data_IF_469091352924
#
_entry.id   IF_469091352924
#
_cell.length_a   1.000
_cell.length_b   1.000
_cell.length_c   1.000
_cell.angle_alpha   90.00
_cell.angle_beta   90.00
_cell.angle_gamma   90.00
#
_symmetry.space_group_name_H-M   'P 1'
#
loop_
_entity.id
_entity.type
_entity.pdbx_description
1 polymer ?
#
# COMPACT_ATOMS: atom_id res chain seq x y z
N UNK A 1 -15.83 -69.84 43.71
CA UNK A 1 -16.68 -71.17 43.96
C UNK A 1 -17.54 -71.70 45.39
N UNK A 2 -17.64 -70.58 46.30
CA UNK A 2 -18.51 -70.99 47.48
C UNK A 2 -19.64 -70.78 47.43
N UNK A 3 -20.23 -70.34 46.43
CA UNK A 3 -21.55 -69.72 45.87
C UNK A 3 -22.27 -71.17 45.72
N UNK A 4 -21.68 -71.93 44.74
CA UNK A 4 -22.72 -73.14 44.18
C UNK A 4 -22.29 -74.42 44.88
N UNK A 5 -21.29 -73.79 46.05
CA UNK A 5 -21.30 -75.19 47.44
C UNK A 5 -22.80 -74.91 48.30
N UNK A 6 -23.21 -73.62 48.20
CA UNK A 6 -24.24 -73.16 49.54
C UNK A 6 -25.13 -73.69 48.38
N UNK A 7 -25.65 -73.67 47.36
CA UNK A 7 -26.87 -73.98 46.37
C UNK A 7 -27.15 -72.83 45.95
N UNK A 8 -26.68 -71.98 45.73
CA UNK A 8 -26.79 -70.28 45.08
C UNK A 8 -26.74 -70.76 43.96
N UNK A 9 -27.21 -70.07 42.78
CA UNK A 9 -27.25 -70.00 41.51
C UNK A 9 -26.38 -68.64 41.03
N UNK A 10 -25.31 -68.58 40.05
CA UNK A 10 -24.49 -67.84 39.60
C UNK A 10 -24.65 -67.31 38.42
N UNK A 11 -24.62 -66.41 38.25
CA UNK A 11 -24.91 -65.10 36.63
C UNK A 11 -23.57 -63.91 36.49
N UNK A 12 -23.19 -64.66 35.49
CA UNK A 12 -22.03 -63.43 35.29
C UNK A 12 -21.46 -63.54 33.77
N UNK A 13 -20.80 -62.44 32.86
CA UNK A 13 -19.91 -62.16 32.22
C UNK A 13 -18.53 -63.05 32.31
N UNK A 14 -18.37 -63.97 31.39
CA UNK A 14 -16.50 -64.34 31.55
C UNK A 14 -15.72 -64.55 30.13
N UNK A 15 -14.76 -63.68 30.58
CA UNK A 15 -14.00 -63.94 29.21
C UNK A 15 -13.59 -65.80 28.95
N UNK A 16 -13.39 -66.12 27.79
CA UNK A 16 -13.32 -67.73 27.69
C UNK A 16 -12.21 -67.82 26.59
N UNK A 17 -11.22 -68.61 26.54
CA UNK A 17 -10.56 -69.20 25.48
C UNK A 17 -11.14 -70.20 24.74
N UNK A 18 -11.28 -70.39 23.29
CA UNK A 18 -11.61 -71.18 22.32
C UNK A 18 -10.68 -72.34 22.04
N UNK A 19 -11.00 -73.42 21.55
CA UNK A 19 -9.94 -74.51 21.04
C UNK A 19 -8.71 -73.65 20.09
N UNK A 20 -8.99 -72.20 19.24
CA UNK A 20 -8.21 -72.02 18.78
C UNK A 20 -7.56 -71.05 19.37
N UNK A 21 -7.35 -70.74 20.61
CA UNK A 21 -6.98 -69.82 21.49
C UNK A 21 -7.87 -68.68 21.00
N UNK A 22 -8.88 -68.29 20.48
CA UNK A 22 -9.92 -67.40 20.05
C UNK A 22 -10.63 -66.66 21.54
N UNK A 23 -10.65 -65.49 21.51
CA UNK A 23 -10.62 -64.82 22.59
C UNK A 23 -12.74 -64.85 22.98
N UNK A 24 -13.60 -65.63 23.62
CA UNK A 24 -14.86 -65.67 23.80
C UNK A 24 -15.55 -65.21 24.67
N UNK A 25 -16.74 -63.88 24.89
CA UNK A 25 -17.23 -63.85 25.57
C UNK A 25 -18.57 -64.95 25.64
N UNK A 26 -18.61 -65.49 27.31
CA UNK A 26 -19.99 -65.77 27.52
C UNK A 26 -20.56 -65.04 28.57
N UNK A 27 -22.19 -65.04 28.43
CA UNK A 27 -22.42 -64.10 29.73
C UNK A 27 -23.25 -65.87 30.16
N UNK A 28 -23.30 -66.17 31.08
CA UNK A 28 -23.20 -67.67 32.06
C UNK A 28 -24.10 -67.88 32.98
N UNK A 29 -24.77 -68.59 33.39
CA UNK A 29 -25.18 -69.00 34.58
C UNK A 29 -25.05 -70.44 35.04
N UNK A 30 -24.87 -70.95 36.34
CA UNK A 30 -24.18 -71.73 36.99
C UNK A 30 -25.42 -71.94 38.02
N UNK A 31 -26.20 -73.08 37.54
CA UNK A 31 -27.26 -73.43 38.09
C UNK A 31 -26.82 -74.61 38.87
N UNK A 32 -26.99 -75.20 40.71
CA UNK A 32 -27.04 -76.07 41.14
C UNK A 32 -28.04 -77.00 41.02
N UNK A 33 -27.91 -78.33 40.86
CA UNK A 33 -29.27 -78.80 41.20
C UNK A 33 -28.43 -79.91 42.49
N UNK A 34 -29.59 -79.71 43.60
CA UNK A 34 -30.05 -80.03 44.87
C UNK A 34 -30.46 -81.33 44.88
N UNK A 35 -29.85 -82.15 45.67
CA UNK A 35 -30.82 -83.41 46.11
C UNK A 35 -31.82 -83.30 46.73
N UNK A 36 -32.31 -84.63 47.70
CA UNK A 36 -33.55 -84.39 48.45
C UNK A 36 -33.35 -83.97 50.04
N UNK A 37 -31.62 -83.77 50.40
CA UNK A 37 -31.28 -83.32 51.08
C UNK A 37 -30.66 -81.95 51.40
N UNK A 38 -30.83 -80.98 50.00
CA UNK A 38 -30.54 -79.51 49.96
C UNK A 38 -28.98 -79.26 49.46
N UNK A 39 -28.50 -80.29 49.34
CA UNK A 39 -26.95 -80.51 49.12
C UNK A 39 -26.69 -80.53 47.51
N UNK A 40 -26.02 -79.89 47.00
CA UNK A 40 -25.68 -79.70 45.18
C UNK A 40 -24.86 -80.55 44.92
N UNK A 41 -25.48 -81.38 44.41
CA UNK A 41 -24.83 -82.71 43.77
C UNK A 41 -24.99 -82.38 41.85
N UNK A 42 -25.29 -81.51 41.56
CA UNK A 42 -24.77 -81.22 40.33
C UNK A 42 -24.62 -79.72 40.13
N UNK A 43 -23.98 -79.22 38.90
CA UNK A 43 -23.95 -78.04 38.19
C UNK A 43 -24.16 -78.20 36.88
N UNK A 44 -25.14 -77.13 36.85
CA UNK A 44 -25.86 -77.36 35.03
C UNK A 44 -25.51 -75.66 34.72
N UNK A 45 -24.50 -74.95 34.13
CA UNK A 45 -24.17 -74.29 33.02
C UNK A 45 -24.57 -73.54 31.86
N UNK A 46 -25.47 -72.42 31.82
CA UNK A 46 -26.20 -72.22 30.77
C UNK A 46 -25.31 -71.36 30.30
N UNK A 47 -24.91 -71.09 28.83
CA UNK A 47 -24.05 -69.85 28.25
C UNK A 47 -24.56 -69.63 26.88
N UNK A 48 -24.73 -68.37 27.14
CA UNK A 48 -24.53 -67.46 25.48
C UNK A 48 -23.35 -66.61 24.85
N UNK A 49 -23.26 -67.15 23.67
CA UNK A 49 -21.73 -66.42 23.21
C UNK A 49 -22.26 -64.90 23.23
N UNK A 50 -21.84 -63.70 23.62
CA UNK A 50 -21.81 -62.54 23.40
C UNK A 50 -20.70 -61.43 22.82
N UNK A 51 -20.03 -62.27 22.22
CA UNK A 51 -18.57 -61.66 21.76
C UNK A 51 -18.68 -60.54 20.86
N UNK A 52 -19.54 -60.99 19.83
CA UNK A 52 -20.02 -60.04 19.00
C UNK A 52 -20.35 -58.46 19.43
N UNK A 53 -21.47 -59.03 20.17
CA UNK A 53 -22.57 -57.78 20.71
C UNK A 53 -21.37 -57.22 21.93
N UNK A 54 -20.05 -57.93 22.39
CA UNK A 54 -19.31 -56.88 23.60
C UNK A 54 -18.39 -56.14 22.73
N UNK A 55 -17.93 -56.66 21.29
CA UNK A 55 -16.94 -56.09 20.30
C UNK A 55 -17.54 -55.43 19.86
N UNK A 56 -18.56 -55.06 19.04
CA UNK A 56 -19.27 -54.15 19.03
C UNK A 56 -20.01 -52.73 19.86
N UNK A 57 -19.96 -53.16 21.10
CA UNK A 57 -20.39 -52.02 22.36
C UNK A 57 -18.81 -51.30 22.70
N UNK A 58 -18.05 -52.29 22.40
CA UNK A 58 -16.93 -51.80 23.38
C UNK A 58 -16.08 -50.49 21.87
N UNK A 59 -16.41 -51.08 20.67
CA UNK A 59 -16.08 -50.54 19.09
C UNK A 59 -17.17 -49.09 19.36
N UNK A 60 -18.21 -48.82 19.99
CA UNK A 60 -19.25 -47.75 19.98
C UNK A 60 -18.69 -46.85 20.94
N UNK A 61 -18.39 -47.31 22.08
CA UNK A 61 -17.62 -46.67 23.31
C UNK A 61 -16.28 -45.78 22.98
N UNK A 62 -15.42 -46.34 22.27
CA UNK A 62 -14.30 -46.19 21.50
C UNK A 62 -14.25 -44.99 20.80
N UNK A 63 -15.51 -44.64 19.96
CA UNK A 63 -15.68 -44.25 18.75
C UNK A 63 -16.10 -42.62 19.19
N UNK A 64 -16.80 -42.50 20.36
CA UNK A 64 -17.89 -41.45 21.26
C UNK A 64 -16.48 -41.12 22.03
N UNK A 65 -15.78 -42.13 22.82
CA UNK A 65 -14.67 -41.44 23.31
C UNK A 65 -13.19 -40.42 22.64
N UNK A 66 -12.89 -41.02 21.01
CA UNK A 66 -12.64 -40.42 19.86
C UNK A 66 -13.09 -39.47 19.86
N UNK A 67 -14.33 -38.92 19.64
CA UNK A 67 -15.22 -37.67 19.34
C UNK A 67 -14.98 -36.49 20.39
N UNK A 68 -15.28 -37.23 21.72
CA UNK A 68 -15.12 -36.58 22.74
C UNK A 68 -13.69 -35.57 23.38
N UNK A 69 -12.93 -36.61 22.85
CA UNK A 69 -11.31 -35.66 22.51
C UNK A 69 -10.96 -34.68 22.16
N UNK A 70 -11.65 -34.72 20.37
CA UNK A 70 -11.49 -33.75 19.58
C UNK A 70 -12.27 -32.57 19.58
N UNK A 71 -13.69 -32.61 19.83
CA UNK A 71 -14.94 -31.76 19.63
C UNK A 71 -15.35 -31.46 21.01
N UNK A 72 -15.84 -30.49 21.06
CA UNK A 72 -16.71 -29.60 22.06
C UNK A 72 -17.75 -30.37 22.24
N UNK A 73 -18.82 -31.03 23.01
CA UNK A 73 -20.21 -31.64 23.23
C UNK A 73 -20.92 -31.62 24.23
N UNK A 74 -22.21 -31.09 23.99
CA UNK A 74 -23.12 -30.94 24.68
C UNK A 74 -24.92 -31.79 24.40
N UNK A 75 -25.24 -31.84 25.23
CA UNK A 75 -26.71 -32.81 25.41
C UNK A 75 -28.03 -31.65 26.35
N UNK A 76 -28.82 -31.78 25.35
CA UNK A 76 -30.14 -31.52 25.51
C UNK A 76 -31.43 -32.37 25.67
N UNK A 77 -31.99 -32.38 26.26
CA UNK A 77 -33.71 -32.52 26.07
C UNK A 77 -34.31 -31.93 25.12
N UNK A 78 -35.15 -32.16 24.86
CA UNK A 78 -36.38 -31.21 23.62
C UNK A 78 -36.68 -30.01 24.25
N UNK A 79 -36.73 -29.77 25.52
CA UNK A 79 -37.17 -28.87 26.17
C UNK A 79 -35.65 -27.64 25.47
N UNK A 80 -34.67 -27.99 25.51
CA UNK A 80 -33.62 -27.60 25.09
C UNK A 80 -32.58 -26.92 26.49
N UNK A 81 -32.58 -28.00 27.60
CA UNK A 81 -32.06 -27.91 29.02
C UNK A 81 -30.69 -28.99 28.82
N UNK A 82 -30.00 -28.46 29.20
CA UNK A 82 -28.40 -28.96 29.42
C UNK A 82 -28.47 -30.39 29.97
N UNK A 83 -28.05 -31.49 29.41
CA UNK A 83 -28.57 -33.00 30.49
C UNK A 83 -26.83 -32.75 30.77
N UNK A 84 -25.85 -33.01 30.19
CA UNK A 84 -24.14 -32.86 29.94
C UNK A 84 -23.50 -31.93 29.07
N UNK A 85 -22.21 -31.75 29.31
CA UNK A 85 -21.26 -31.18 28.56
C UNK A 85 -19.94 -32.16 28.55
N UNK A 86 -19.53 -31.92 27.72
CA UNK A 86 -17.95 -32.43 27.83
C UNK A 86 -17.07 -31.74 28.28
N UNK A 87 -15.99 -31.77 28.52
CA UNK A 87 -14.47 -30.71 28.99
C UNK A 87 -14.00 -30.05 28.44
N UNK A 88 -14.35 -30.02 26.40
CA UNK A 88 -14.32 -29.06 25.76
C UNK A 88 -15.45 -28.15 25.30
N UNK A 89 -16.25 -28.69 25.75
CA UNK A 89 -17.70 -27.24 25.41
C UNK A 89 -17.30 -26.50 26.75
N UNK A 90 -17.30 -26.98 27.90
CA UNK A 90 -17.23 -26.13 29.31
C UNK A 90 -15.85 -25.10 29.46
N UNK A 91 -14.62 -25.43 28.43
CA UNK A 91 -14.16 -25.47 27.80
C UNK A 91 -13.77 -24.13 27.43
N UNK A 92 -14.50 -23.36 26.32
CA UNK A 92 -14.77 -23.50 24.91
C UNK A 92 -15.88 -22.11 25.74
N UNK A 93 -16.83 -23.19 26.95
CA UNK A 93 -17.82 -21.64 27.24
C UNK A 93 -17.60 -20.45 28.25
N UNK A 94 -16.29 -21.34 29.26
CA UNK A 94 -15.92 -20.66 30.36
C UNK A 94 -16.81 -21.24 31.47
N UNK A 95 -17.44 -22.03 31.10
CA UNK A 95 -18.63 -22.73 32.16
C UNK A 95 -18.38 -24.05 32.97
N UNK A 96 -18.42 -24.33 34.39
CA UNK A 96 -18.43 -25.57 34.79
C UNK A 96 -20.05 -26.44 34.34
N UNK A 97 -20.09 -27.72 34.76
CA UNK A 97 -21.00 -28.26 34.21
C UNK A 97 -21.97 -28.04 35.28
N UNK A 98 -21.65 -27.90 36.96
CA UNK A 98 -22.61 -27.94 37.57
C UNK A 98 -23.63 -25.82 37.54
N UNK A 99 -22.72 -25.13 36.34
CA UNK A 99 -23.49 -23.77 36.53
C UNK A 99 -24.41 -24.03 35.09
N UNK A 100 -24.25 -25.33 34.82
CA UNK A 100 -25.14 -25.12 33.24
C UNK A 100 -26.28 -26.34 33.13
N UNK A 101 -25.76 -27.36 34.02
CA UNK A 101 -26.69 -28.37 34.04
C UNK A 101 -28.08 -27.88 34.06
N UNK A 102 -29.29 -28.14 33.35
CA UNK A 102 -30.19 -27.86 33.58
C UNK A 102 -30.74 -26.59 33.40
N UNK A 103 -29.58 -25.69 32.69
CA UNK A 103 -30.09 -24.44 32.20
C UNK A 103 -30.52 -24.62 31.02
N UNK A 104 -31.42 -23.53 30.38
CA UNK A 104 -31.58 -23.82 28.57
C UNK A 104 -30.85 -23.28 28.19
N UNK A 105 -30.73 -23.39 26.68
CA UNK A 105 -29.79 -23.24 25.76
C UNK A 105 -29.75 -21.78 25.41
N UNK A 106 -30.75 -20.69 25.85
CA UNK A 106 -30.88 -19.89 25.74
C UNK A 106 -29.54 -18.78 26.42
N UNK A 107 -29.51 -19.72 27.38
CA UNK A 107 -28.02 -19.03 28.10
C UNK A 107 -26.66 -18.85 27.59
N UNK A 108 -26.36 -19.58 26.10
CA UNK A 108 -25.52 -19.22 25.45
C UNK A 108 -25.57 -18.86 24.37
N UNK A 109 -26.57 -18.04 24.00
CA UNK A 109 -27.46 -16.89 22.83
C UNK A 109 -27.66 -15.72 23.22
N UNK A 110 -27.57 -14.45 22.15
CA UNK A 110 -27.69 -13.55 22.63
C UNK A 110 -29.20 -13.37 23.07
N UNK A 111 -29.36 -12.12 23.33
CA UNK A 111 -31.29 -12.03 23.64
C UNK A 111 -31.78 -11.43 22.33
N UNK A 112 -30.99 -11.16 21.08
CA UNK A 112 -32.25 -10.68 20.30
C UNK A 112 -32.07 -12.08 19.46
N UNK A 113 -31.15 -12.93 20.02
CA UNK A 113 -31.30 -14.10 18.81
C UNK A 113 -32.69 -14.82 19.34
N UNK A 114 -32.78 -15.11 20.97
CA UNK A 114 -33.33 -15.87 21.37
C UNK A 114 -34.82 -15.41 21.57
N UNK A 115 -35.46 -13.80 21.32
CA UNK A 115 -36.81 -13.83 21.01
C UNK A 115 -37.13 -13.87 19.68
N UNK A 116 -36.04 -13.80 18.26
CA UNK A 116 -36.53 -14.32 17.30
C UNK A 116 -36.88 -15.15 16.66
N UNK A 117 -37.91 -15.14 15.24
CA UNK A 117 -38.37 -16.74 15.17
C UNK A 117 -37.55 -17.71 14.61
N UNK A 118 -36.27 -17.42 14.42
CA UNK A 118 -35.11 -18.29 13.99
C UNK A 118 -35.07 -19.40 15.10
N UNK A 119 -35.11 -18.69 16.51
CA UNK A 119 -34.59 -19.81 17.33
C UNK A 119 -35.81 -20.38 17.52
N UNK A 120 -37.04 -20.23 17.72
CA UNK A 120 -38.40 -20.92 17.85
C UNK A 120 -38.70 -21.92 16.78
N UNK A 121 -37.95 -21.60 15.24
CA UNK A 121 -37.92 -22.88 13.99
C UNK A 121 -36.48 -23.93 14.49
N UNK A 122 -35.72 -23.05 14.72
CA UNK A 122 -34.53 -24.19 15.23
C UNK A 122 -34.82 -25.33 16.32
N UNK A 123 -35.12 -24.96 16.95
CA UNK A 123 -35.78 -26.17 18.40
C UNK A 123 -37.22 -26.89 17.95
N UNK A 124 -38.00 -26.30 16.57
CA UNK A 124 -39.12 -27.06 16.10
C UNK A 124 -38.41 -28.32 15.09
N UNK A 125 -37.40 -27.98 14.41
CA UNK A 125 -37.11 -28.56 13.50
C UNK A 125 -35.77 -29.52 14.03
N UNK A 126 -35.84 -29.36 15.33
CA UNK A 126 -34.52 -30.40 16.16
C UNK A 126 -35.52 -31.47 16.67
N UNK A 127 -36.70 -31.18 16.93
CA UNK A 127 -37.67 -31.79 17.49
C UNK A 127 -38.40 -33.02 16.50
N UNK A 128 -38.51 -32.46 15.34
CA UNK A 128 -39.25 -33.50 14.33
C UNK A 128 -38.07 -34.03 13.97
N UNK A 129 -37.03 -34.12 14.36
CA UNK A 129 -35.76 -35.11 13.87
C UNK A 129 -34.86 -34.45 13.01
N UNK A 130 -34.93 -33.06 12.59
CA UNK A 130 -33.94 -32.64 11.52
C UNK A 130 -32.91 -31.95 11.96
N UNK A 131 -31.50 -32.78 11.93
CA UNK A 131 -30.25 -32.14 11.98
C UNK A 131 -29.56 -30.54 11.23
N UNK A 132 -29.15 -29.74 12.25
CA UNK A 132 -28.94 -28.48 11.78
C UNK A 132 -27.66 -27.80 11.95
N UNK A 133 -26.56 -27.34 10.91
CA UNK A 133 -25.30 -27.34 11.00
C UNK A 133 -24.97 -26.19 10.56
N UNK A 134 -23.91 -25.37 10.93
CA UNK A 134 -24.14 -23.96 10.64
C UNK A 134 -22.52 -23.48 11.44
N UNK A 135 -22.53 -22.05 11.35
CA UNK A 135 -21.25 -21.45 12.25
C UNK A 135 -22.06 -20.20 12.99
N UNK A 136 -22.42 -20.27 14.15
CA UNK A 136 -23.06 -20.10 15.10
C UNK A 136 -22.44 -18.90 16.30
N UNK A 137 -22.77 -17.64 16.64
CA UNK A 137 -22.25 -16.88 17.44
C UNK A 137 -23.30 -17.48 18.68
N UNK A 138 -22.42 -17.40 19.64
CA UNK A 138 -22.74 -17.86 21.48
C UNK A 138 -21.80 -17.02 22.15
N UNK A 139 -22.67 -16.70 23.20
CA UNK A 139 -22.48 -15.84 24.23
C UNK A 139 -21.53 -16.87 25.94
N UNK A 140 -20.55 -16.58 25.93
CA UNK A 140 -19.66 -18.01 26.74
C UNK A 140 -19.96 -16.79 28.16
N UNK A 141 -19.56 -17.29 29.51
CA UNK A 141 -19.39 -16.87 30.85
C UNK A 141 -18.65 -15.52 30.69
N UNK A 142 -19.21 -14.57 31.56
CA UNK A 142 -18.85 -12.90 31.08
C UNK A 142 -19.00 -12.33 30.06
N UNK A 143 -19.55 -12.57 29.48
CA UNK A 143 -20.09 -12.65 28.06
C UNK A 143 -18.90 -12.30 27.12
N UNK A 144 -18.56 -13.19 27.04
CA UNK A 144 -17.43 -13.41 26.07
C UNK A 144 -17.93 -14.30 24.77
N UNK A 145 -17.54 -13.53 23.83
CA UNK A 145 -17.92 -14.00 22.51
C UNK A 145 -17.51 -14.87 21.77
N UNK A 146 -18.07 -16.14 22.16
CA UNK A 146 -17.59 -17.27 21.17
C UNK A 146 -18.53 -17.85 19.80
N UNK A 147 -17.63 -17.81 19.22
CA UNK A 147 -17.88 -18.43 17.67
C UNK A 147 -17.63 -20.02 17.52
N UNK A 148 -19.08 -20.98 17.15
CA UNK A 148 -18.66 -21.90 17.08
C UNK A 148 -19.12 -23.03 15.52
N UNK A 149 -18.32 -23.48 15.11
CA UNK A 149 -18.96 -24.43 13.96
C UNK A 149 -19.84 -25.37 14.72
N UNK A 150 -20.95 -25.71 14.65
CA UNK A 150 -21.20 -27.02 15.00
C UNK A 150 -22.43 -27.48 14.18
N UNK A 151 -22.59 -28.68 14.86
CA UNK A 151 -23.83 -29.88 14.26
C UNK A 151 -24.58 -29.87 15.17
N UNK A 152 -26.14 -29.72 15.37
CA UNK A 152 -27.21 -30.12 16.21
C UNK A 152 -27.64 -31.63 15.73
N UNK A 153 -27.47 -32.49 16.58
CA UNK A 153 -27.96 -33.84 15.96
C UNK A 153 -29.00 -34.08 17.01
N UNK A 154 -30.29 -34.74 16.75
CA UNK A 154 -31.69 -35.61 17.43
C UNK A 154 -31.34 -36.90 17.27
N UNK A 155 -31.49 -37.39 18.54
CA UNK A 155 -31.00 -38.68 19.29
C UNK A 155 -32.01 -39.43 19.10
N UNK A 156 -32.50 -40.47 18.43
CA UNK A 156 -33.70 -41.28 18.29
C UNK A 156 -33.66 -42.47 18.75
N UNK A 157 -34.99 -42.59 19.64
CA UNK A 157 -35.29 -44.30 20.44
C UNK A 157 -34.99 -45.12 19.13
N UNK A 158 -35.48 -46.74 19.73
CA UNK A 158 -36.22 -47.61 19.12
C UNK A 158 -36.96 -47.54 18.42
N UNK A 159 -38.13 -46.57 18.62
CA UNK A 159 -39.33 -46.44 17.60
C UNK A 159 -39.12 -45.24 16.85
N UNK A 160 -37.93 -44.68 16.61
CA UNK A 160 -37.99 -43.52 15.86
C UNK A 160 -38.14 -42.18 16.76
N UNK A 161 -38.54 -41.96 17.62
CA UNK A 161 -38.81 -40.74 18.65
C UNK A 161 -37.78 -40.03 19.04
N UNK A 162 -37.64 -38.52 18.61
CA UNK A 162 -36.48 -38.10 19.13
C UNK A 162 -36.32 -37.90 20.72
N UNK A 163 -35.63 -38.12 21.50
CA UNK A 163 -35.37 -38.04 22.84
C UNK A 163 -34.29 -37.50 23.45
N UNK A 164 -33.38 -36.55 23.00
CA UNK A 164 -32.32 -35.85 23.24
C UNK A 164 -31.66 -35.11 21.72
N UNK A 165 -31.04 -33.95 22.35
CA UNK A 165 -30.20 -33.64 20.38
C UNK A 165 -28.90 -33.38 21.49
N UNK A 166 -27.91 -33.90 20.92
CA UNK A 166 -26.27 -33.68 20.81
C UNK A 166 -26.01 -32.84 19.83
N UNK A 167 -24.90 -31.97 20.52
CA UNK A 167 -24.04 -31.08 19.89
C UNK A 167 -23.04 -31.33 19.31
N UNK A 168 -22.36 -31.28 18.24
CA UNK A 168 -21.03 -31.15 18.34
C UNK A 168 -20.47 -29.81 17.64
N UNK A 169 -19.30 -29.47 18.59
CA UNK A 169 -19.04 -28.05 17.83
C UNK A 169 -17.26 -27.99 17.92
N UNK A 170 -16.73 -27.40 17.50
CA UNK A 170 -15.43 -26.58 16.88
C UNK A 170 -15.36 -25.15 17.60
N UNK A 171 -15.12 -24.65 18.16
CA UNK A 171 -14.19 -23.39 18.81
C UNK A 171 -13.54 -22.45 17.09
N UNK A 172 -14.43 -21.69 16.82
CA UNK A 172 -13.71 -21.06 15.70
C UNK A 172 -13.70 -19.50 16.02
N UNK A 173 -13.59 -19.19 17.12
CA UNK A 173 -13.46 -17.58 17.77
C UNK A 173 -12.25 -16.96 16.95
N UNK A 174 -11.17 -17.43 17.30
CA UNK A 174 -9.80 -17.26 16.23
C UNK A 174 -9.92 -16.71 14.92
N UNK A 175 -10.69 -17.76 14.50
CA UNK A 175 -10.51 -17.71 12.92
C UNK A 175 -11.81 -16.75 12.16
N UNK A 176 -12.58 -16.90 12.96
CA UNK A 176 -13.37 -15.47 12.92
C UNK A 176 -12.53 -14.27 13.07
N UNK A 177 -12.28 -13.96 14.46
CA UNK A 177 -12.03 -12.58 14.70
C UNK A 177 -10.17 -12.61 13.76
N UNK A 178 -10.33 -13.33 13.08
CA UNK A 178 -8.94 -12.82 12.04
C UNK A 178 -9.38 -12.86 10.92
N UNK A 179 -10.64 -13.74 10.46
CA UNK A 179 -11.21 -12.78 9.27
C UNK A 179 -12.00 -11.45 9.65
N UNK A 180 -12.73 -11.16 10.60
CA UNK A 180 -12.78 -9.78 11.03
C UNK A 180 -11.70 -8.56 10.63
N UNK A 181 -10.51 -8.98 11.39
CA UNK A 181 -9.31 -8.24 11.46
C UNK A 181 -8.81 -8.03 9.67
N UNK A 182 -8.94 -9.35 8.89
CA UNK A 182 -8.48 -9.52 7.81
C UNK A 182 -9.48 -7.95 6.82
N UNK A 183 -10.67 -8.36 7.09
CA UNK A 183 -11.58 -7.81 6.46
C UNK A 183 -11.52 -5.73 6.75
N UNK A 184 -11.00 -5.90 7.56
CA UNK A 184 -11.20 -4.13 8.52
C UNK A 184 -9.82 -3.69 8.19
N UNK A 185 -8.33 -4.30 7.90
CA UNK A 185 -7.74 -4.16 7.18
C UNK A 185 -7.60 -3.81 6.00
N UNK A 186 -8.06 -4.51 5.17
CA UNK A 186 -8.16 -4.75 3.78
C UNK A 186 -9.22 -3.51 3.64
N UNK A 187 -10.12 -2.97 4.07
CA UNK A 187 -10.82 -1.80 3.93
C UNK A 187 -9.94 -0.90 3.98
N UNK A 188 -9.01 -0.67 5.11
CA UNK A 188 -7.60 0.63 5.65
C UNK A 188 -6.84 0.49 4.54
N UNK A 189 -6.53 -0.73 3.83
CA UNK A 189 -5.55 -0.75 2.40
C UNK A 189 -6.54 -0.11 1.52
N UNK A 190 -7.29 -0.12 1.45
CA UNK A 190 -8.36 0.13 -0.33
C UNK A 190 -8.31 1.78 0.33
N UNK A 191 -8.57 2.05 1.41
CA UNK A 191 -8.24 3.47 1.68
C UNK A 191 -7.24 4.02 0.79
N UNK A 192 -6.15 3.90 1.60
CA UNK A 192 -4.74 4.12 1.45
C UNK A 192 -4.76 4.05 0.03
N UNK A 193 -4.78 2.86 -0.59
CA UNK A 193 -4.21 3.02 -2.30
C UNK A 193 -5.00 3.87 -3.05
N UNK A 194 -6.42 4.34 -2.73
CA UNK A 194 -7.07 5.56 -3.31
C UNK A 194 -6.65 6.75 -3.19
N UNK A 195 -5.92 6.99 -1.92
CA UNK A 195 -5.30 8.10 -2.03
C UNK A 195 -4.07 8.44 -2.56
N UNK A 196 -3.39 7.20 -2.72
CA UNK A 196 -2.02 6.94 -3.35
C UNK A 196 -2.05 7.26 -4.71
N UNK A 197 -3.62 6.64 -5.73
CA UNK A 197 -3.93 6.95 -6.85
C UNK A 197 -4.11 8.42 -7.13
N UNK A 198 -4.93 8.94 -5.97
CA UNK A 198 -5.02 10.35 -6.21
C UNK A 198 -3.40 11.33 -6.37
N UNK A 199 -2.84 10.99 -5.33
CA UNK A 199 -1.55 11.68 -5.42
C UNK A 199 -0.69 11.18 -6.67
N UNK A 200 -0.71 10.24 -7.25
CA UNK A 200 0.09 9.74 -8.33
C UNK A 200 -0.54 11.14 -9.33
N UNK A 201 -1.76 10.41 -9.68
CA UNK A 201 -2.62 11.68 -10.87
C UNK A 201 -1.84 12.95 -10.67
N UNK A 202 -1.92 13.41 -9.28
CA UNK A 202 -1.49 15.32 -9.21
C UNK A 202 -0.04 14.93 -9.78
N UNK A 203 0.77 14.13 -8.98
CA UNK A 203 2.59 13.76 -9.45
C UNK A 203 2.00 14.16 -11.13
N UNK A 204 1.60 13.46 -11.63
CA UNK A 204 1.41 13.59 -13.17
C UNK A 204 1.67 14.34 -13.88
N UNK A 205 0.10 15.15 -13.61
CA UNK A 205 -0.54 16.62 -14.15
C UNK A 205 0.94 17.57 -13.84
N UNK A 206 1.71 17.44 -12.20
CA UNK A 206 2.45 18.97 -11.97
C UNK A 206 3.47 18.48 -12.83
N UNK A 207 4.07 17.30 -13.04
CA UNK A 207 5.04 17.10 -14.19
C UNK A 207 4.83 17.31 -15.27
N UNK A 208 3.23 17.25 -15.96
CA UNK A 208 2.95 18.13 -17.26
C UNK A 208 3.54 19.33 -17.24
N UNK A 209 2.45 19.97 -16.54
CA UNK A 209 3.05 21.55 -16.18
C UNK A 209 4.19 22.25 -15.85
N UNK A 210 5.38 21.18 -15.52
CA UNK A 210 6.67 21.70 -15.09
C UNK A 210 7.41 21.44 -16.39
N UNK A 211 6.97 20.34 -17.53
CA UNK A 211 7.62 20.21 -18.45
C UNK A 211 6.97 21.25 -19.41
N UNK A 212 5.87 22.10 -19.55
CA UNK A 212 5.48 22.82 -20.40
C UNK A 212 6.33 24.37 -20.31
N UNK A 213 6.49 24.57 -18.86
CA UNK A 213 7.25 25.82 -18.40
C UNK A 213 8.86 25.51 -18.71
N UNK A 214 9.13 24.52 -18.42
CA UNK A 214 10.68 24.72 -18.74
C UNK A 214 10.77 24.62 -20.66
N UNK A 215 9.70 24.08 -21.45
CA UNK A 215 9.69 24.10 -22.99
C UNK A 215 9.82 25.55 -23.03
N UNK A 216 9.10 26.49 -22.01
CA UNK A 216 8.64 27.67 -22.64
C UNK A 216 9.87 29.29 -21.97
N UNK A 217 10.51 28.00 -20.82
CA UNK A 217 11.87 28.88 -20.54
C UNK A 217 13.09 28.70 -21.70
N UNK A 218 12.94 27.78 -22.03
CA UNK A 218 13.55 27.14 -23.30
C UNK A 218 13.80 28.01 -24.43
N UNK A 219 12.60 28.44 -24.82
CA UNK A 219 12.74 28.93 -26.13
C UNK A 219 12.60 30.47 -25.53
N UNK A 220 12.72 31.07 -24.06
CA UNK A 220 12.65 32.38 -24.09
C UNK A 220 14.32 32.79 -24.01
N UNK A 221 15.03 31.83 -23.23
CA UNK A 221 16.46 31.83 -23.23
C UNK A 221 17.06 31.81 -24.49
N UNK A 222 16.76 30.70 -25.55
CA UNK A 222 17.19 30.80 -26.95
C UNK A 222 16.84 32.41 -27.73
N UNK A 223 15.50 32.55 -27.84
CA UNK A 223 15.18 34.16 -27.86
C UNK A 223 16.33 34.99 -27.39
N UNK A 224 16.58 35.13 -26.42
CA UNK A 224 17.57 36.10 -25.99
C UNK A 224 18.80 36.04 -26.16
N UNK A 225 19.21 34.82 -26.11
CA UNK A 225 20.86 34.40 -26.83
C UNK A 225 21.03 34.97 -28.00
N UNK A 226 19.96 34.72 -28.68
CA UNK A 226 20.16 35.12 -30.44
C UNK A 226 20.12 36.42 -30.21
N UNK A 227 19.18 37.45 -29.78
CA UNK A 227 19.26 38.98 -29.91
C UNK A 227 20.39 39.53 -29.25
N UNK A 228 21.04 38.91 -28.29
CA UNK A 228 23.11 39.62 -27.47
C UNK A 228 23.50 38.75 -28.98
N UNK A 229 23.43 37.53 -29.54
CA UNK A 229 24.14 37.14 -30.70
C UNK A 229 24.19 38.78 -31.75
N UNK A 230 23.19 39.38 -32.24
CA UNK A 230 22.70 40.40 -33.03
C UNK A 230 23.25 41.44 -32.56
N UNK A 231 23.39 41.66 -31.36
CA UNK A 231 23.82 42.75 -30.36
C UNK A 231 25.20 42.97 -30.63
N UNK A 232 26.22 41.89 -30.58
CA UNK A 232 27.19 41.31 -30.20
C UNK A 232 27.80 42.01 -31.58
N UNK A 233 27.41 41.43 -32.55
CA UNK A 233 27.52 41.96 -34.33
C UNK A 233 27.61 43.63 -34.64
N UNK A 234 26.68 44.03 -34.00
CA UNK A 234 26.04 45.08 -34.23
C UNK A 234 27.49 46.06 -33.99
N UNK A 235 27.52 45.78 -32.03
CA UNK A 235 28.64 46.18 -31.68
C UNK A 235 29.69 46.04 -32.21
N UNK A 236 30.22 44.70 -32.77
CA UNK A 236 30.91 44.99 -33.79
C UNK A 236 31.14 46.39 -34.83
N UNK A 237 29.94 46.18 -35.26
CA UNK A 237 30.16 46.95 -36.43
C UNK A 237 30.50 48.49 -36.25
N UNK A 238 29.90 48.54 -34.91
CA UNK A 238 29.86 50.21 -34.24
C UNK A 238 31.10 50.52 -33.97
N UNK A 239 32.28 49.33 -33.56
CA UNK A 239 33.38 49.59 -33.07
C UNK A 239 34.55 49.66 -34.83
N UNK A 240 34.18 49.17 -35.82
CA UNK A 240 34.88 49.26 -37.04
C UNK A 240 34.74 50.35 -37.48
N UNK A 241 33.34 51.21 -37.45
CA UNK A 241 33.07 52.42 -37.84
C UNK A 241 33.97 53.08 -37.25
N UNK A 242 33.78 53.21 -36.03
CA UNK A 242 34.75 54.16 -35.36
C UNK A 242 35.95 54.57 -35.66
N UNK A 243 36.89 52.92 -35.61
CA UNK A 243 38.46 52.81 -36.42
C UNK A 243 38.31 54.20 -37.32
N UNK A 244 37.47 53.74 -38.51
CA UNK A 244 37.45 54.28 -39.72
C UNK A 244 37.27 55.91 -39.57
N UNK A 245 36.44 56.22 -38.55
CA UNK A 245 35.90 57.57 -38.19
C UNK A 245 37.51 58.34 -37.24
N UNK A 246 38.11 57.69 -36.35
CA UNK A 246 39.61 57.80 -35.88
C UNK A 246 40.45 57.93 -36.92
N UNK A 247 40.69 57.31 -37.81
CA UNK A 247 41.58 57.70 -38.76
C UNK A 247 40.97 58.57 -39.83
N UNK A 248 40.29 59.10 -40.28
CA UNK A 248 39.15 60.05 -41.08
C UNK A 248 39.70 61.48 -40.15
N UNK A 249 39.70 61.64 -38.81
CA UNK A 249 39.36 63.20 -38.15
C UNK A 249 41.47 62.80 -37.96
N UNK A 250 41.82 61.64 -38.09
CA UNK A 250 43.50 61.96 -37.76
C UNK A 250 43.92 62.37 -39.36
N UNK A 251 43.82 62.35 -40.92
CA UNK A 251 43.69 62.71 -41.86
C UNK A 251 43.28 64.47 -41.66
N UNK A 252 41.68 64.72 -41.28
CA UNK A 252 41.69 66.17 -40.64
C UNK A 252 42.24 67.26 -40.10
N UNK A 253 43.47 66.61 -39.10
CA UNK A 253 44.53 66.53 -38.08
C UNK A 253 45.57 67.40 -39.17
N UNK A 254 46.04 66.22 -39.78
CA UNK A 254 47.23 66.56 -40.57
C UNK A 254 47.39 67.41 -41.63
N UNK A 255 45.92 67.31 -42.43
CA UNK A 255 45.51 68.72 -43.24
C UNK A 255 45.30 70.02 -42.79
N UNK A 256 44.71 70.29 -41.30
CA UNK A 256 44.76 71.33 -40.70
C UNK A 256 45.72 71.88 -40.23
N UNK A 257 47.71 71.25 -39.86
CA UNK A 257 48.61 71.56 -39.65
C UNK A 257 49.43 71.87 -40.92
N UNK A 258 48.95 71.03 -42.11
CA UNK A 258 49.73 71.45 -43.16
C UNK A 258 49.05 72.94 -43.61
N UNK A 259 48.01 72.83 -43.36
CA UNK A 259 47.18 74.65 -44.07
C UNK A 259 47.82 75.58 -43.21
N UNK A 260 48.15 75.35 -41.78
CA UNK A 260 48.71 76.34 -40.86
C UNK A 260 50.35 76.50 -41.17
N UNK A 261 51.07 75.77 -41.72
CA UNK A 261 52.34 75.66 -42.41
C UNK A 261 52.14 76.18 -43.40
N UNK A 262 51.51 76.29 -44.61
CA UNK A 262 50.87 76.72 -45.68
C UNK A 262 50.58 78.49 -45.29
N UNK A 263 49.24 78.49 -44.58
CA UNK A 263 49.43 80.17 -44.41
C UNK A 263 50.28 81.08 -44.00
N UNK A 264 51.07 80.30 -42.51
CA UNK A 264 52.27 80.80 -42.34
C UNK A 264 52.95 81.24 -43.01
N UNK A 265 53.29 80.20 -44.31
CA UNK A 265 54.54 80.67 -45.34
C UNK A 265 54.37 81.90 -46.32
N UNK A 266 52.80 81.84 -46.22
CA UNK A 266 52.24 82.88 -46.80
C UNK A 266 52.07 84.18 -46.40
N UNK A 267 51.80 84.03 -45.17
CA UNK A 267 52.11 85.12 -44.56
C UNK A 267 53.19 86.16 -44.30
N UNK A 268 54.25 85.20 -44.43
CA UNK A 268 55.71 85.53 -44.12
C UNK A 268 55.85 86.37 -45.77
N UNK A 269 55.46 85.83 -47.11
CA UNK A 269 55.75 86.03 -48.58
C UNK A 269 55.27 87.55 -48.40
N UNK A 270 54.37 87.34 -48.01
CA UNK A 270 53.02 88.52 -47.94
C UNK A 270 53.73 89.79 -46.98
N UNK A 271 54.25 89.78 -46.39
CA UNK A 271 55.55 90.77 -45.45
C UNK A 271 56.63 90.81 -46.13
N UNK A 272 57.13 90.16 -47.15
CA UNK A 272 58.40 90.14 -47.78
C UNK A 272 57.81 90.99 -48.83
N UNK A 273 56.42 91.23 -48.89
CA UNK A 273 56.03 92.29 -50.78
C UNK A 273 55.38 93.69 -50.05
N UNK A 274 55.63 93.36 -48.81
CA UNK A 274 55.37 95.65 -48.06
C UNK A 274 54.42 95.92 -48.83
N UNK A 275 54.18 96.53 -49.32
CA UNK A 275 52.77 97.50 -49.72
C UNK A 275 51.99 96.85 -50.53
N UNK A 276 52.35 96.34 -50.93
CA UNK A 276 51.57 95.51 -52.04
C UNK A 276 51.03 93.92 -51.50
N UNK A 277 51.64 93.58 -50.29
CA UNK A 277 50.99 92.32 -49.57
C UNK A 277 50.16 92.01 -48.33
N UNK A 278 49.57 93.90 -47.89
CA UNK A 278 48.83 93.67 -46.50
C UNK A 278 47.63 93.17 -46.96
N UNK A 279 46.71 93.19 -48.31
CA UNK A 279 45.49 92.14 -48.45
C UNK A 279 45.72 90.77 -48.50
N UNK A 280 47.37 90.30 -48.81
CA UNK A 280 47.46 88.89 -48.55
C UNK A 280 47.59 88.43 -47.00
N UNK A 281 48.16 89.34 -46.45
CA UNK A 281 48.57 89.00 -44.94
C UNK A 281 47.35 88.91 -43.85
N UNK A 282 46.41 89.83 -44.13
CA UNK A 282 45.37 89.92 -43.71
C UNK A 282 44.38 88.09 -43.73
N UNK A 283 44.50 87.78 -45.17
CA UNK A 283 44.24 86.53 -45.71
C UNK A 283 44.83 85.25 -45.29
N UNK A 284 46.02 85.87 -45.35
CA UNK A 284 47.09 84.76 -44.45
C UNK A 284 47.07 84.42 -43.13
N UNK A 285 46.43 84.97 -42.60
CA UNK A 285 46.56 85.31 -40.62
C UNK A 285 45.06 84.82 -40.52
N UNK A 286 44.03 85.10 -41.29
CA UNK A 286 42.89 84.41 -41.05
C UNK A 286 42.80 82.98 -41.19
N UNK A 287 43.13 82.48 -42.32
CA UNK A 287 43.38 81.21 -42.92
C UNK A 287 44.32 80.46 -41.68
N UNK A 288 45.17 81.00 -41.11
CA UNK A 288 45.94 80.42 -39.96
C UNK A 288 44.97 80.27 -38.78
N UNK A 289 44.51 81.31 -38.24
CA UNK A 289 43.43 81.08 -37.13
C UNK A 289 42.56 79.64 -37.76
N UNK A 290 41.69 79.87 -38.99
CA UNK A 290 40.97 78.89 -39.25
C UNK A 290 41.93 77.09 -39.19
N UNK A 291 43.03 76.85 -39.54
CA UNK A 291 43.61 76.02 -39.41
C UNK A 291 43.75 75.59 -38.26
N UNK A 292 44.16 76.36 -36.86
CA UNK A 292 44.30 76.57 -35.60
C UNK A 292 43.52 75.77 -35.14
N UNK A 293 41.99 76.52 -35.37
CA UNK A 293 40.68 75.89 -35.10
C UNK A 293 40.32 74.35 -34.96
N UNK A 294 40.83 74.13 -36.50
CA UNK A 294 40.81 73.07 -37.30
C UNK A 294 41.21 71.52 -36.91
N UNK A 295 42.35 72.02 -36.47
CA UNK A 295 43.45 71.44 -35.43
C UNK A 295 42.58 70.94 -33.67
N UNK A 296 42.41 72.11 -33.60
CA UNK A 296 41.86 72.01 -31.91
C UNK A 296 40.57 70.88 -32.16
N UNK A 297 39.83 71.33 -32.86
CA UNK A 297 38.10 70.03 -33.29
C UNK A 297 38.73 68.97 -33.38
N UNK A 298 40.00 68.56 -34.52
CA UNK A 298 39.98 67.17 -34.56
C UNK A 298 40.82 66.33 -33.98
N UNK A 299 41.46 67.66 -32.76
CA UNK A 299 41.72 66.97 -31.12
C UNK A 299 40.21 66.62 -30.50
N UNK A 300 39.76 67.16 -30.19
CA UNK A 300 38.25 67.19 -29.44
C UNK A 300 37.77 65.83 -30.04
N UNK A 301 37.32 66.13 -31.27
CA UNK A 301 36.63 64.85 -32.08
C UNK A 301 37.63 63.30 -31.93
N UNK A 302 38.54 63.36 -31.92
CA UNK A 302 40.04 62.49 -31.78
C UNK A 302 39.55 61.52 -30.21
N UNK A 303 39.72 62.25 -29.28
CA UNK A 303 39.35 61.94 -27.78
C UNK A 303 37.86 61.96 -27.50
N UNK A 304 36.72 62.28 -28.20
CA UNK A 304 35.24 61.73 -28.00
C UNK A 304 35.20 60.21 -28.91
N UNK A 305 36.01 60.17 -30.40
CA UNK A 305 36.40 58.80 -30.61
C UNK A 305 36.66 57.65 -29.77
N UNK A 306 37.79 58.00 -28.79
CA UNK A 306 38.17 56.95 -28.09
C UNK A 306 37.72 56.60 -26.82
N UNK A 307 36.86 57.66 -26.20
CA UNK A 307 36.29 57.43 -25.43
C UNK A 307 35.00 56.40 -25.86
N UNK A 308 34.44 56.67 -26.83
CA UNK A 308 33.49 56.45 -27.73
C UNK A 308 33.53 54.92 -27.52
N UNK A 309 34.70 54.13 -28.36
CA UNK A 309 35.43 53.24 -28.52
C UNK A 309 35.26 52.31 -27.53
N UNK A 310 35.92 52.94 -26.10
CA UNK A 310 35.93 52.50 -24.93
C UNK A 310 34.90 51.75 -24.20
N UNK A 311 33.59 52.57 -24.22
CA UNK A 311 32.45 52.32 -23.82
C UNK A 311 31.82 51.63 -24.95
N UNK A 312 31.91 51.32 -25.92
CA UNK A 312 31.47 50.25 -27.09
C UNK A 312 32.33 49.07 -26.82
N UNK A 313 33.19 48.65 -26.32
CA UNK A 313 34.25 47.63 -25.69
C UNK A 313 34.00 47.23 -24.75
N UNK A 314 33.40 48.10 -23.76
CA UNK A 314 32.38 47.75 -22.43
C UNK A 314 31.55 47.33 -22.56
N UNK A 315 30.27 47.41 -23.23
CA UNK A 315 29.58 47.19 -24.18
C UNK A 315 29.23 45.50 -24.73
N UNK A 316 30.36 45.68 -25.66
CA UNK A 316 30.92 44.39 -26.02
C UNK A 316 31.08 42.97 -24.53
N UNK A 317 31.56 43.04 -23.98
CA UNK A 317 32.13 42.42 -22.55
C UNK A 317 31.01 42.27 -21.68
N UNK A 318 29.63 43.04 -21.76
CA UNK A 318 29.06 43.08 -21.18
C UNK A 318 27.59 41.79 -21.73
N UNK A 319 28.03 42.39 -23.15
CA UNK A 319 26.73 41.43 -24.16
C UNK A 319 27.25 40.04 -24.12
N UNK A 320 28.48 39.67 -24.11
CA UNK A 320 29.04 38.53 -24.07
C UNK A 320 28.62 37.41 -22.68
N UNK A 321 29.03 37.95 -21.54
CA UNK A 321 28.69 37.67 -20.31
C UNK A 321 27.41 37.57 -20.14
N UNK A 322 26.43 38.20 -20.59
CA UNK A 322 25.04 37.97 -20.88
C UNK A 322 25.01 36.79 -21.61
N UNK A 323 25.24 36.50 -22.85
CA UNK A 323 25.25 35.84 -23.82
C UNK A 323 25.48 33.59 -22.79
N UNK A 324 26.82 34.32 -22.46
CA UNK A 324 26.99 33.16 -21.62
C UNK A 324 26.08 32.62 -20.55
N UNK A 325 25.67 33.75 -19.75
CA UNK A 325 24.69 33.33 -18.83
C UNK A 325 23.21 32.59 -19.48
N UNK A 326 22.94 32.68 -20.69
CA UNK A 326 21.55 32.29 -21.44
C UNK A 326 21.95 30.74 -21.46
N UNK A 327 22.97 30.53 -22.20
CA UNK A 327 23.54 29.34 -22.29
C UNK A 327 23.51 28.71 -21.14
N UNK A 328 24.24 29.10 -20.00
CA UNK A 328 23.78 28.31 -18.69
C UNK A 328 22.37 28.22 -18.09
N UNK A 329 21.30 29.02 -18.36
CA UNK A 329 19.90 28.32 -18.22
C UNK A 329 19.41 27.56 -19.39
N UNK A 330 19.83 27.37 -20.56
CA UNK A 330 19.60 26.47 -21.33
C UNK A 330 20.02 25.31 -20.80
N UNK A 331 21.28 25.13 -20.90
CA UNK A 331 21.75 23.71 -19.76
C UNK A 331 20.87 23.70 -18.85
N UNK A 332 20.78 24.34 -17.87
CA UNK A 332 19.97 24.10 -16.94
C UNK A 332 18.40 23.76 -17.08
N UNK A 333 17.50 24.60 -17.99
CA UNK A 333 16.33 24.41 -18.13
C UNK A 333 16.80 22.69 -18.97
N UNK A 334 17.30 22.03 -20.01
CA UNK A 334 17.54 20.74 -20.19
C UNK A 334 18.06 19.86 -19.18
N UNK A 335 18.42 20.64 -18.08
CA UNK A 335 18.67 19.13 -16.85
C UNK A 335 16.98 19.07 -16.39
N UNK A 336 16.20 19.75 -16.32
CA UNK A 336 15.08 19.76 -15.55
C UNK A 336 14.19 19.10 -16.34
N UNK A 337 14.11 19.46 -17.90
CA UNK A 337 13.75 18.56 -18.41
C UNK A 337 13.93 17.12 -18.54
N UNK A 338 14.83 16.40 -18.29
CA UNK A 338 15.59 15.10 -18.23
C UNK A 338 14.66 14.81 -16.92
N UNK A 339 14.95 15.29 -15.99
CA UNK A 339 14.49 14.84 -14.55
C UNK A 339 12.73 14.95 -14.18
N UNK A 340 12.57 16.00 -15.10
CA UNK A 340 10.57 15.76 -15.03
C UNK A 340 10.14 14.76 -16.24
N UNK A 341 11.18 14.21 -17.11
CA UNK A 341 10.65 13.09 -18.25
C UNK A 341 10.74 11.86 -16.78
N UNK A 342 12.10 11.86 -16.22
CA UNK A 342 12.26 10.88 -15.26
C UNK A 342 11.12 10.54 -14.22
N UNK A 343 10.74 11.44 -13.76
CA UNK A 343 9.57 11.72 -12.87
C UNK A 343 8.38 11.39 -13.54
N UNK A 344 7.93 11.52 -14.85
CA UNK A 344 6.92 11.44 -15.13
C UNK A 344 6.88 9.36 -15.52
N UNK A 345 8.28 9.01 -15.66
CA UNK A 345 8.11 7.13 -16.09
C UNK A 345 7.87 6.86 -14.67
N UNK A 346 8.15 7.64 -13.31
CA UNK A 346 8.48 6.72 -12.24
C UNK A 346 7.08 6.63 -11.61
N UNK A 347 6.23 8.27 -12.21
CA UNK A 347 5.04 8.11 -11.46
C UNK A 347 3.84 7.04 -12.52
N UNK A 348 4.29 6.92 -13.87
CA UNK A 348 3.75 5.85 -14.45
C UNK A 348 4.07 4.35 -14.04
N UNK A 349 5.16 4.25 -13.27
CA UNK A 349 5.37 3.08 -12.63
C UNK A 349 4.68 2.92 -11.23
N UNK A 350 4.43 3.67 -10.57
CA UNK A 350 3.75 3.63 -9.39
C UNK A 350 1.91 3.28 -9.56
N UNK A 351 1.85 4.25 -10.93
CA UNK A 351 0.54 4.31 -10.85
C UNK A 351 -0.24 2.37 -11.43
N UNK A 352 1.07 1.78 -11.65
CA UNK A 352 0.77 0.70 -12.18
C UNK A 352 0.54 -0.83 -10.97
N UNK A 353 1.80 0.00 -10.55
CA UNK A 353 2.12 -1.04 -8.64
C UNK A 353 0.95 -0.84 -7.59
N UNK A 354 0.14 0.61 -7.69
CA UNK A 354 -1.26 1.04 -7.14
C UNK A 354 -2.08 -0.28 -7.75
N UNK A 355 -2.10 -0.48 -9.11
CA UNK A 355 -3.37 -1.12 -9.67
C UNK A 355 -3.31 -2.54 -9.21
N UNK A 356 -1.57 -3.36 -9.27
CA UNK A 356 -1.70 -4.61 -8.29
C UNK A 356 -1.90 -4.43 -7.28
N UNK A 357 -1.51 -3.70 -6.53
CA UNK A 357 -1.96 -3.63 -5.09
C UNK A 357 -3.47 -4.01 -4.60
N UNK A 358 -4.25 -2.97 -5.43
CA UNK A 358 -5.93 -3.23 -5.35
C UNK A 358 -6.21 -4.28 -5.62
N UNK A 359 -5.54 -4.88 -6.78
CA UNK A 359 -6.33 -6.06 -7.18
C UNK A 359 -5.44 -7.29 -5.95
N UNK A 360 -4.61 -7.23 -5.55
CA UNK A 360 -4.24 -7.95 -4.30
C UNK A 360 -5.25 -8.21 -3.22
N UNK A 361 -5.34 -6.65 -3.11
CA UNK A 361 -7.02 -6.59 -1.64
C UNK A 361 -7.79 -6.83 -2.09
N UNK A 362 -8.25 -6.72 -3.54
CA UNK A 362 -9.73 -7.66 -3.61
C UNK A 362 -9.50 -8.95 -3.79
N UNK A 363 -8.61 -9.55 -4.20
CA UNK A 363 -8.30 -11.67 -4.06
C UNK A 363 -8.04 -12.07 -2.90
N UNK A 364 -7.69 -11.37 -2.01
CA UNK A 364 -7.47 -11.38 -0.54
C UNK A 364 -8.87 -11.35 0.07
N UNK A 365 -9.91 -10.59 0.07
CA UNK A 365 -11.10 -10.39 0.38
C UNK A 365 -12.51 -11.49 -0.09
N UNK A 366 -11.92 -11.78 -1.03
CA UNK A 366 -12.77 -12.91 -2.10
C UNK A 366 -12.24 -14.33 -1.23
N UNK A 367 -10.91 -14.75 -0.63
CA UNK A 367 -10.68 -15.79 -0.37
C UNK A 367 -11.14 -15.85 0.85
N UNK A 368 -11.34 -14.66 1.96
CA UNK A 368 -12.02 -14.67 3.29
C UNK A 368 -13.70 -14.97 3.24
N UNK A 369 -14.38 -15.06 2.32
CA UNK A 369 -15.50 -14.98 2.39
C UNK A 369 -16.08 -16.31 1.80
N UNK A 370 -15.27 -17.26 1.31
CA UNK A 370 -14.69 -18.47 0.46
C UNK A 370 -15.06 -19.79 1.79
#
# INVERSE_FOLDING_TARGET
MGWLSRGEYFADEYKRIGRDGREIWIQATYNPILDRRGHPVKVVKFASDVTEAKLRNAEFVAKVQAIDLGQAVIEFDLDGRVLGANRNFLAAMGYTLREIQGMHHSMFCTPEYTQGEEYRDFWLKLGEGQFLSGRFHRVGKYSRDVWIQATYNPILDLNGRVVKIVKYAFDVTKEVQLEKRIAAKSAEMSESVASLAASITEIARNSGVAAEMAGDAACAAQGGFTALQKSIETIGSIQASSVRVSEIVRVIGEIASQTNLLAFNAAIEAARAGQHGVGFSVVAGEVRKLAERSSVAAREIAKLIEESVMQVGQGAEVSAAAARSFEGIMSSVGRTRTSVSEIAQATEGQRRLAGEVSGLIVSLTGSVKS
#
